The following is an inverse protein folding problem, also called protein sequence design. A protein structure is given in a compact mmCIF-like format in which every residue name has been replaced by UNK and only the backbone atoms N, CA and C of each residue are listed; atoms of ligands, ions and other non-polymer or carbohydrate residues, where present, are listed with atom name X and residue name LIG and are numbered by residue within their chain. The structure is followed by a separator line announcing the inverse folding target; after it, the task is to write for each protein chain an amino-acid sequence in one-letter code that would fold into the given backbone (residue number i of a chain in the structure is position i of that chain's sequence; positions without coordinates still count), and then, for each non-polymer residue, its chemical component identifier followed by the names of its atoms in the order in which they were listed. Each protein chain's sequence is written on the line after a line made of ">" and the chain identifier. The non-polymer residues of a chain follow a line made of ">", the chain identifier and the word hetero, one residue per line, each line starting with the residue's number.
data_IF_511370289289
#
_entry.id   IF_511370289289
#
_cell.length_a   1.000
_cell.length_b   1.000
_cell.length_c   1.000
_cell.angle_alpha   90.00
_cell.angle_beta   90.00
_cell.angle_gamma   90.00
#
_symmetry.space_group_name_H-M   'P 1'
#
loop_
_entity.id
_entity.type
_entity.pdbx_description
1 polymer ?
#
# COMPACT_ATOMS: atom_id res chain seq x y z
N UNK A 1 55.17 10.07 77.69
CA UNK A 1 53.96 8.85 76.57
C UNK A 1 54.93 7.46 76.57
N UNK A 2 55.10 6.69 77.05
CA UNK A 2 55.61 5.48 76.96
C UNK A 2 56.08 4.78 75.56
N UNK A 3 57.12 4.14 75.33
CA UNK A 3 57.38 3.33 73.65
C UNK A 3 55.92 2.55 73.27
N UNK A 4 54.98 2.41 74.48
CA UNK A 4 54.26 0.58 74.10
C UNK A 4 53.23 1.92 73.54
N UNK A 5 52.50 3.07 73.79
CA UNK A 5 51.49 4.20 73.72
C UNK A 5 52.12 4.18 71.50
N UNK A 6 53.16 4.46 71.84
CA UNK A 6 54.18 4.84 70.38
C UNK A 6 53.37 4.16 69.11
N UNK A 7 53.78 2.49 69.96
CA UNK A 7 53.79 0.96 69.06
C UNK A 7 52.15 1.07 68.74
N UNK A 8 51.17 0.92 69.71
CA UNK A 8 49.77 0.82 69.60
C UNK A 8 49.19 1.96 68.60
N UNK A 9 49.38 3.38 68.81
CA UNK A 9 49.18 4.02 68.08
C UNK A 9 49.92 4.23 66.44
N UNK A 10 50.72 3.59 65.71
CA UNK A 10 51.49 3.18 64.66
C UNK A 10 50.40 1.93 64.66
N UNK A 11 50.45 1.05 65.32
CA UNK A 11 49.44 -0.10 64.47
C UNK A 11 47.92 0.20 64.20
N UNK A 12 47.31 1.33 65.32
CA UNK A 12 46.03 1.86 64.97
C UNK A 12 45.87 2.12 63.89
N UNK A 13 47.13 3.19 63.42
CA UNK A 13 46.77 3.90 61.90
C UNK A 13 47.54 3.04 60.89
N UNK A 14 48.23 2.15 60.71
CA UNK A 14 48.10 0.50 60.07
C UNK A 14 46.94 -0.01 59.46
N UNK A 15 46.14 -0.23 60.67
CA UNK A 15 44.93 -1.01 61.14
C UNK A 15 43.82 -0.25 59.61
N UNK A 16 43.86 1.18 60.45
CA UNK A 16 43.01 2.29 59.41
C UNK A 16 43.32 2.04 58.07
N UNK A 17 44.32 2.14 57.79
CA UNK A 17 44.99 2.01 56.13
C UNK A 17 44.69 1.32 55.78
N UNK A 18 45.23 -0.15 55.91
CA UNK A 18 44.43 -1.27 55.45
C UNK A 18 42.92 -1.48 55.41
N UNK A 19 42.31 -0.76 56.51
CA UNK A 19 40.60 -1.11 56.03
C UNK A 19 40.21 -0.05 55.14
N UNK A 20 41.10 1.29 54.85
CA UNK A 20 40.70 2.22 53.57
C UNK A 20 41.04 1.18 52.65
N UNK A 21 42.18 0.69 52.41
CA UNK A 21 42.45 -0.05 51.24
C UNK A 21 41.02 -1.64 50.68
N UNK A 22 41.09 -2.13 51.79
CA UNK A 22 39.72 -2.82 51.65
C UNK A 22 38.76 -2.24 51.03
N UNK A 23 37.68 -1.07 51.62
CA UNK A 23 37.03 -0.74 51.03
C UNK A 23 37.30 0.00 49.68
N UNK A 24 38.32 0.24 48.90
CA UNK A 24 39.06 1.20 47.95
C UNK A 24 39.04 0.04 47.10
N UNK A 25 38.95 -1.69 47.68
CA UNK A 25 39.02 -2.92 46.37
C UNK A 25 37.47 -3.50 46.64
N UNK A 26 36.62 -3.48 47.35
CA UNK A 26 35.33 -3.62 47.66
C UNK A 26 34.86 -2.64 46.34
N UNK A 27 34.62 -1.02 46.37
CA UNK A 27 34.48 -0.51 45.31
C UNK A 27 34.48 -0.44 44.33
N UNK A 28 35.94 -1.02 43.98
CA UNK A 28 36.63 -1.20 42.62
C UNK A 28 36.01 -2.44 42.19
N UNK A 29 35.56 -3.31 42.66
CA UNK A 29 34.70 -4.85 42.47
C UNK A 29 33.66 -4.39 42.10
N UNK A 30 32.88 -3.72 42.93
CA UNK A 30 31.68 -3.47 42.58
C UNK A 30 31.29 -2.93 41.35
N UNK A 31 32.42 -2.08 41.23
CA UNK A 31 32.64 -1.22 39.52
C UNK A 31 32.61 -2.28 38.59
N UNK A 32 33.32 -3.31 38.98
CA UNK A 32 33.75 -4.23 37.54
C UNK A 32 32.56 -4.73 37.27
N UNK A 33 31.63 -5.13 38.40
CA UNK A 33 30.43 -6.38 38.34
C UNK A 33 29.88 -5.51 38.00
N UNK A 34 29.63 -3.99 37.69
CA UNK A 34 28.68 -3.21 37.31
C UNK A 34 29.33 -3.48 35.52
N UNK A 35 29.85 -2.85 35.32
CA UNK A 35 30.64 -2.81 33.59
C UNK A 35 30.29 -4.05 33.11
N UNK A 36 30.91 -5.15 33.73
CA UNK A 36 30.22 -6.80 33.54
C UNK A 36 28.67 -7.03 32.64
N UNK A 37 28.22 -6.35 33.85
CA UNK A 37 26.57 -6.64 33.64
C UNK A 37 26.38 -5.59 32.50
N UNK A 38 26.61 -4.76 32.23
CA UNK A 38 26.43 -3.66 31.16
C UNK A 38 26.90 -4.94 30.34
N UNK A 39 28.01 -4.67 29.84
CA UNK A 39 28.45 -5.34 28.60
C UNK A 39 27.55 -7.24 28.31
N UNK A 40 27.59 -7.66 29.22
CA UNK A 40 26.92 -8.95 28.98
C UNK A 40 25.19 -8.42 28.29
N UNK A 41 24.31 -7.54 28.87
CA UNK A 41 23.37 -6.36 28.59
C UNK A 41 23.74 -6.71 27.24
N UNK A 42 24.64 -5.56 26.73
CA UNK A 42 25.10 -5.29 25.39
C UNK A 42 24.93 -6.54 24.36
N UNK A 43 25.79 -7.51 24.77
CA UNK A 43 26.42 -8.65 23.74
C UNK A 43 24.53 -9.00 23.89
N UNK A 44 24.23 -9.26 24.59
CA UNK A 44 22.56 -9.89 24.10
C UNK A 44 21.77 -9.23 23.68
N UNK A 45 21.91 -7.75 23.41
CA UNK A 45 21.39 -7.12 22.72
C UNK A 45 22.20 -6.91 21.26
N UNK A 46 23.29 -7.18 21.11
CA UNK A 46 23.74 -7.32 19.44
C UNK A 46 23.75 -8.11 19.32
N UNK A 47 23.18 -9.56 19.72
CA UNK A 47 23.24 -11.13 19.43
C UNK A 47 21.67 -10.58 18.86
N UNK A 48 20.81 -10.55 19.07
CA UNK A 48 19.39 -10.44 18.98
C UNK A 48 19.03 -9.30 17.20
N UNK A 49 19.91 -8.27 17.83
CA UNK A 49 19.78 -7.45 16.84
C UNK A 49 20.97 -8.19 15.41
N UNK A 50 21.64 -8.90 15.53
CA UNK A 50 22.54 -10.05 14.16
C UNK A 50 21.13 -11.17 13.68
N UNK A 51 20.28 -11.40 14.62
CA UNK A 51 19.38 -12.08 14.27
C UNK A 51 18.20 -11.61 14.02
N UNK A 52 17.83 -10.62 14.13
CA UNK A 52 16.56 -9.51 13.39
C UNK A 52 17.38 -9.17 12.17
N UNK A 53 18.65 -8.43 11.96
CA UNK A 53 18.98 -8.24 10.65
C UNK A 53 18.94 -9.27 9.64
N UNK A 54 19.93 -10.88 9.96
CA UNK A 54 19.89 -11.93 9.37
C UNK A 54 18.26 -12.10 8.80
N UNK A 55 17.16 -11.99 9.66
CA UNK A 55 16.06 -12.42 9.59
C UNK A 55 14.91 -11.16 8.51
N UNK A 56 15.44 -10.30 7.98
CA UNK A 56 15.28 -8.90 7.17
C UNK A 56 15.56 -9.19 6.05
N UNK A 57 17.08 -9.53 6.19
CA UNK A 57 17.79 -10.08 4.93
C UNK A 57 17.53 -11.08 4.15
N UNK A 58 17.26 -12.20 4.89
CA UNK A 58 16.15 -13.22 3.92
C UNK A 58 14.87 -12.92 4.00
N UNK A 59 13.82 -11.82 3.97
CA UNK A 59 13.13 -11.41 3.69
C UNK A 59 13.46 -10.37 2.05
N UNK A 60 14.17 -10.03 2.34
CA UNK A 60 14.87 -9.02 1.27
C UNK A 60 14.89 -9.75 -0.01
N UNK A 61 15.69 -11.09 0.31
CA UNK A 61 16.64 -11.89 -1.18
C UNK A 61 15.00 -12.26 -1.33
N UNK A 62 13.76 -12.69 -0.39
CA UNK A 62 12.97 -13.85 -1.29
C UNK A 62 12.50 -12.88 -2.10
N UNK A 63 11.41 -11.37 -1.40
CA UNK A 63 11.48 -10.17 -2.41
C UNK A 63 12.03 -9.81 -3.44
N UNK A 64 13.24 -9.94 -3.45
CA UNK A 64 14.33 -10.15 -4.69
C UNK A 64 14.28 -10.75 -5.98
N UNK A 65 13.89 -11.92 -4.73
CA UNK A 65 13.80 -13.23 -5.96
C UNK A 65 12.80 -13.39 -6.90
N UNK A 66 11.43 -12.97 -6.04
CA UNK A 66 10.26 -13.13 -5.95
C UNK A 66 10.01 -12.01 -7.66
N UNK A 67 10.18 -10.59 -7.43
CA UNK A 67 10.55 -9.66 -8.42
C UNK A 67 11.36 -9.78 -9.55
N UNK A 68 12.62 -10.61 -9.57
CA UNK A 68 13.65 -11.15 -10.85
C UNK A 68 12.49 -12.14 -11.40
N UNK A 69 11.74 -12.67 -10.53
CA UNK A 69 10.93 -13.88 -11.39
C UNK A 69 9.63 -13.70 -12.34
N UNK A 70 9.28 -12.21 -11.92
CA UNK A 70 7.92 -12.11 -12.49
C UNK A 70 8.32 -11.23 -13.84
N UNK A 71 9.78 -10.20 -13.74
CA UNK A 71 10.25 -9.61 -15.00
C UNK A 71 11.52 -10.45 -15.45
N UNK A 72 11.91 -11.36 -16.07
CA UNK A 72 12.75 -12.17 -16.90
C UNK A 72 14.02 -10.29 -16.74
N UNK A 73 15.28 -10.66 -17.42
CA UNK A 73 16.21 -9.59 -17.62
C UNK A 73 15.33 -8.78 -19.15
N UNK A 74 14.99 -10.27 -20.07
CA UNK A 74 14.21 -10.14 -21.32
C UNK A 74 13.07 -9.17 -21.40
N UNK A 75 12.55 -9.11 -20.39
CA UNK A 75 11.33 -7.97 -20.57
C UNK A 75 11.53 -6.83 -19.73
N UNK A 76 12.63 -6.63 -19.10
CA UNK A 76 13.00 -5.52 -19.06
C UNK A 76 13.71 -4.78 -20.15
N UNK A 77 14.49 -5.14 -21.26
CA UNK A 77 14.64 -5.32 -22.87
C UNK A 77 13.17 -5.31 -23.08
N UNK A 78 12.87 -5.77 -23.52
CA UNK A 78 12.00 -5.45 -24.24
C UNK A 78 11.01 -4.30 -24.23
N UNK A 79 10.85 -4.02 -22.56
CA UNK A 79 9.95 -2.95 -21.95
C UNK A 79 11.25 -1.29 -22.36
N UNK A 80 12.34 -1.80 -22.69
CA UNK A 80 12.83 -0.93 -23.04
C UNK A 80 12.84 -0.22 -24.65
N UNK A 81 12.43 -1.49 -25.30
CA UNK A 81 12.56 -1.44 -26.69
C UNK A 81 11.26 -0.41 -27.05
N UNK A 82 10.18 -1.22 -26.50
CA UNK A 82 8.95 -0.47 -26.80
C UNK A 82 9.02 1.26 -26.34
N UNK A 83 9.64 1.70 -24.90
CA UNK A 83 9.19 3.14 -24.48
C UNK A 83 10.56 3.77 -25.58
N UNK A 84 11.43 3.44 -26.56
CA UNK A 84 12.28 3.41 -27.74
C UNK A 84 11.27 4.04 -28.67
N UNK A 85 10.32 2.95 -29.44
CA UNK A 85 9.65 2.82 -30.25
C UNK A 85 8.32 3.71 -30.18
N UNK A 86 7.69 3.73 -29.05
CA UNK A 86 7.22 5.07 -28.59
C UNK A 86 7.05 6.35 -28.34
N UNK A 87 8.73 6.73 -28.53
CA UNK A 87 9.10 7.93 -28.01
C UNK A 87 9.69 8.62 -29.46
N UNK A 88 9.84 7.51 -30.15
CA UNK A 88 10.07 7.93 -32.04
C UNK A 88 9.06 7.47 -32.39
N UNK A 89 7.67 7.29 -32.33
CA UNK A 89 6.82 7.49 -32.68
C UNK A 89 6.16 8.79 -32.42
N UNK A 90 6.44 9.49 -31.08
CA UNK A 90 5.80 10.55 -30.62
C UNK A 90 6.58 12.00 -31.55
N UNK A 91 8.03 11.50 -31.80
CA UNK A 91 8.88 12.32 -32.32
C UNK A 91 8.54 12.34 -33.95
N UNK A 92 8.02 11.44 -34.44
CA UNK A 92 7.81 11.56 -35.78
C UNK A 92 6.07 12.26 -35.91
N UNK A 93 5.22 11.76 -34.94
CA UNK A 93 4.10 12.56 -35.03
C UNK A 93 4.33 13.67 -35.14
N UNK A 94 5.43 14.56 -34.55
CA UNK A 94 5.94 15.76 -33.91
C UNK A 94 6.55 16.56 -35.09
N UNK A 95 7.12 15.69 -35.84
CA UNK A 95 7.60 15.72 -37.50
C UNK A 95 6.69 16.03 -38.68
N UNK A 96 5.92 14.89 -38.52
CA UNK A 96 5.02 15.36 -39.67
C UNK A 96 3.62 16.45 -39.31
N UNK A 97 3.69 16.20 -37.61
CA UNK A 97 2.87 17.70 -37.61
C UNK A 97 3.40 18.89 -37.47
N UNK A 98 4.70 19.01 -37.62
CA UNK A 98 5.61 20.19 -37.83
C UNK A 98 5.65 20.52 -39.09
N UNK A 99 5.55 19.28 -40.42
CA UNK A 99 6.15 19.33 -41.54
C UNK A 99 4.30 19.35 -42.18
N UNK A 100 3.50 19.33 -41.67
CA UNK A 100 1.91 19.34 -42.21
C UNK A 100 1.97 20.59 -42.32
N UNK A 101 1.00 21.54 -43.13
CA UNK A 101 0.34 22.58 -43.88
C UNK A 101 -0.26 23.29 -42.33
N UNK A 102 -0.82 22.67 -41.24
CA UNK A 102 -1.52 22.36 -39.84
C UNK A 102 -0.67 23.52 -39.09
N UNK A 103 0.60 23.51 -39.02
CA UNK A 103 1.78 24.70 -38.30
C UNK A 103 0.80 25.85 -38.33
N UNK A 104 1.35 25.88 -40.48
CA UNK A 104 1.80 27.07 -40.85
C UNK A 104 0.12 28.04 -41.38
N UNK A 105 -1.01 27.12 -41.64
CA UNK A 105 -2.17 27.23 -41.73
C UNK A 105 -3.15 27.59 -40.66
N UNK A 106 -2.60 27.53 -39.57
CA UNK A 106 -3.18 27.83 -38.34
C UNK A 106 -4.98 28.49 -38.21
N UNK A 107 -5.13 29.54 -39.50
CA UNK A 107 -6.44 29.84 -39.62
C UNK A 107 -6.95 30.06 -40.72
N UNK A 108 -6.68 29.47 -41.95
CA UNK A 108 -6.93 29.67 -43.06
C UNK A 108 -8.14 28.85 -43.65
N UNK A 109 -8.33 27.77 -42.72
CA UNK A 109 -9.13 26.59 -43.33
C UNK A 109 -10.43 27.02 -42.78
N UNK A 110 -11.04 28.04 -43.39
CA UNK A 110 -12.86 28.69 -42.44
C UNK A 110 -13.78 27.83 -43.66
N UNK A 111 -13.25 26.63 -43.70
CA UNK A 111 -14.39 25.78 -44.51
C UNK A 111 -14.62 24.76 -43.87
N UNK A 112 -15.32 25.06 -42.94
CA UNK A 112 -16.18 23.42 -41.83
C UNK A 112 -16.32 23.54 -40.88
N UNK A 113 -17.05 24.90 -40.01
CA UNK A 113 -16.56 24.92 -38.53
C UNK A 113 -18.26 24.05 -37.73
N UNK A 114 -19.04 23.39 -39.33
CA UNK A 114 -19.95 22.88 -38.54
C UNK A 114 -20.51 22.12 -38.18
N UNK A 115 -19.28 20.72 -38.03
CA UNK A 115 -18.70 19.52 -37.44
C UNK A 115 -17.87 19.00 -36.66
N UNK A 116 -17.34 20.34 -35.87
CA UNK A 116 -16.36 19.51 -34.72
C UNK A 116 -17.05 19.78 -33.57
N UNK A 117 -17.62 18.95 -32.87
CA UNK A 117 -17.86 19.10 -31.53
C UNK A 117 -16.33 19.27 -30.92
N UNK A 118 -15.96 20.76 -30.68
CA UNK A 118 -14.67 20.84 -30.06
C UNK A 118 -15.32 20.79 -28.67
N UNK A 119 -14.33 19.51 -27.85
CA UNK A 119 -14.10 19.17 -26.24
C UNK A 119 -13.45 20.21 -25.59
N UNK A 120 -14.41 20.83 -24.51
CA UNK A 120 -13.73 22.07 -23.74
C UNK A 120 -13.22 21.25 -22.98
N UNK A 121 -12.00 22.03 -22.63
CA UNK A 121 -10.88 21.59 -21.24
C UNK A 121 -11.72 21.53 -20.05
N UNK A 122 -13.13 22.47 -19.69
CA UNK A 122 -13.80 22.00 -18.66
C UNK A 122 -14.67 20.48 -19.21
N UNK A 123 -14.16 19.74 -19.66
CA UNK A 123 -14.62 18.16 -19.73
C UNK A 123 -13.97 17.29 -19.38
N UNK A 124 -12.20 17.95 -19.12
CA UNK A 124 -11.96 17.32 -18.35
C UNK A 124 -12.17 16.71 -16.82
N UNK A 125 -13.36 15.62 -16.53
CA UNK A 125 -13.27 15.01 -15.49
C UNK A 125 -12.15 13.99 -14.77
N UNK A 126 -11.49 14.88 -14.16
CA UNK A 126 -10.28 14.47 -12.67
C UNK A 126 -10.26 12.68 -13.31
N UNK A 127 -8.95 12.18 -14.11
CA UNK A 127 -9.18 11.16 -14.21
C UNK A 127 -10.38 10.11 -13.44
N UNK A 128 -11.44 10.12 -14.18
CA UNK A 128 -12.36 8.91 -13.74
C UNK A 128 -11.97 7.43 -13.82
N UNK A 129 -11.16 7.03 -13.00
CA UNK A 129 -10.77 5.62 -13.32
C UNK A 129 -11.72 4.91 -14.38
N UNK A 130 -12.26 4.80 -15.44
CA UNK A 130 -13.26 4.55 -16.31
C UNK A 130 -13.96 2.77 -15.89
N UNK A 131 -15.40 3.03 -15.90
CA UNK A 131 -15.63 1.97 -15.82
C UNK A 131 -15.67 1.07 -16.97
N UNK A 132 -15.00 -0.31 -16.45
CA UNK A 132 -15.23 -1.44 -17.52
C UNK A 132 -16.41 -1.50 -18.05
N UNK A 133 -16.64 -2.07 -19.45
CA UNK A 133 -18.20 -2.41 -20.01
C UNK A 133 -18.93 -3.34 -18.98
N UNK A 134 -20.63 -3.23 -19.27
CA UNK A 134 -21.15 -3.73 -18.24
C UNK A 134 -21.19 -5.44 -18.30
N UNK A 135 -20.40 -6.09 -19.65
CA UNK A 135 -20.48 -6.83 -19.36
C UNK A 135 -19.31 -7.96 -19.83
N UNK A 136 -18.12 -7.06 -19.13
CA UNK A 136 -16.90 -7.38 -18.72
C UNK A 136 -16.81 -8.24 -17.57
N UNK A 137 -16.31 -9.23 -17.83
CA UNK A 137 -15.61 -10.71 -16.73
C UNK A 137 -14.47 -10.72 -16.35
N UNK A 138 -13.78 -10.22 -17.23
CA UNK A 138 -12.32 -10.25 -17.10
C UNK A 138 -11.64 -8.94 -16.08
N UNK A 139 -12.34 -7.84 -16.21
CA UNK A 139 -11.21 -7.06 -15.38
C UNK A 139 -11.96 -6.60 -13.77
N UNK A 140 -10.70 -7.06 -12.65
CA UNK A 140 -11.02 -7.23 -11.06
C UNK A 140 -11.43 -5.41 -11.16
N UNK A 141 -12.75 -5.43 -10.34
CA UNK A 141 -13.25 -3.45 -10.03
C UNK A 141 -11.68 -2.91 -9.13
N UNK A 142 -11.40 -2.27 -9.11
CA UNK A 142 -11.29 -1.10 -7.97
C UNK A 142 -12.30 -0.42 -7.21
N UNK A 143 -11.77 0.04 -5.74
CA UNK A 143 -12.81 0.10 -4.74
C UNK A 143 -13.72 0.84 -5.18
N UNK A 144 -12.94 2.49 -6.46
CA UNK A 144 -13.02 3.24 -6.98
C UNK A 144 -15.00 3.31 -7.83
N UNK A 145 -13.83 2.35 -8.80
CA UNK A 145 -15.04 1.42 -9.80
C UNK A 145 -16.94 1.12 -9.38
N UNK A 146 -16.14 0.30 -7.79
CA UNK A 146 -17.28 -0.28 -6.84
C UNK A 146 -17.74 0.49 -6.71
N UNK A 147 -17.32 1.55 -5.73
CA UNK A 147 -18.15 2.48 -5.13
C UNK A 147 -19.24 3.32 -6.09
N UNK A 148 -18.75 3.56 -6.98
CA UNK A 148 -19.27 4.24 -8.90
C UNK A 148 -20.58 3.49 -8.95
N UNK A 149 -20.33 2.15 -8.66
CA UNK A 149 -21.34 1.36 -9.48
C UNK A 149 -22.84 1.45 -8.03
N UNK A 150 -21.88 1.08 -7.32
CA UNK A 150 -23.42 1.25 -5.63
C UNK A 150 -23.75 2.50 -5.36
N UNK A 151 -23.18 3.70 -5.87
CA UNK A 151 -23.45 4.74 -5.17
C UNK A 151 -25.08 5.26 -5.14
N UNK A 152 -25.83 5.33 -6.30
CA UNK A 152 -27.07 5.50 -6.71
C UNK A 152 -28.03 3.91 -6.60
N UNK A 153 -27.26 3.04 -5.43
CA UNK A 153 -28.71 2.02 -5.59
C UNK A 153 -28.75 2.25 -4.53
N UNK A 154 -30.10 1.51 -3.91
CA UNK A 154 -31.32 2.01 -3.03
C UNK A 154 -30.76 0.74 -2.08
N UNK A 155 -31.13 1.06 -0.50
CA UNK A 155 -30.87 0.27 0.52
C UNK A 155 -30.80 -1.03 0.59
N UNK A 156 -32.30 -1.56 -0.29
CA UNK A 156 -32.46 -3.23 -0.28
C UNK A 156 -31.57 -3.72 -1.18
N UNK A 157 -31.20 -3.20 -2.51
CA UNK A 157 -30.04 -4.06 -2.99
C UNK A 157 -28.78 -4.27 -2.67
N UNK A 158 -28.67 -2.85 -1.79
CA UNK A 158 -27.27 -2.73 -1.18
C UNK A 158 -27.60 -3.85 -0.14
N UNK A 159 -28.71 -4.09 0.71
CA UNK A 159 -28.61 -5.02 1.51
C UNK A 159 -28.18 -6.69 1.18
N UNK A 160 -28.97 -6.99 -0.53
CA UNK A 160 -29.14 -8.00 -1.03
C UNK A 160 -27.44 -8.25 -1.14
N UNK A 161 -27.04 -7.18 -2.08
CA UNK A 161 -25.14 -7.15 -2.17
C UNK A 161 -24.43 -7.42 -1.10
N UNK A 162 -24.76 -7.28 0.51
CA UNK A 162 -24.01 -7.63 1.29
C UNK A 162 -24.72 -8.74 1.65
N UNK A 163 -25.24 -9.57 1.54
CA UNK A 163 -25.49 -11.09 1.76
C UNK A 163 -25.03 -11.91 0.55
N UNK A 164 -25.37 -11.58 -0.53
CA UNK A 164 -24.57 -12.66 -1.65
C UNK A 164 -23.14 -12.27 -1.60
N UNK A 165 -22.84 -11.34 -1.22
CA UNK A 165 -21.23 -11.58 -0.52
C UNK A 165 -20.92 -12.08 0.39
N UNK A 166 -21.10 -12.26 1.28
CA UNK A 166 -20.84 -12.92 3.14
C UNK A 166 -20.09 -11.67 3.55
N UNK A 167 -20.43 -10.59 3.24
CA UNK A 167 -20.22 -9.08 3.97
C UNK A 167 -20.83 -9.09 5.66
N UNK A 168 -20.30 -9.79 6.71
CA UNK A 168 -20.90 -9.62 7.60
C UNK A 168 -20.30 -8.11 8.75
N UNK A 169 -20.84 -7.70 8.77
CA UNK A 169 -21.31 -6.18 9.79
C UNK A 169 -22.06 -4.93 9.56
N UNK A 170 -22.05 -4.56 10.20
CA UNK A 170 -22.73 -2.97 10.09
C UNK A 170 -21.87 -2.35 9.32
N UNK A 171 -21.63 -2.76 8.43
CA UNK A 171 -21.47 -1.49 7.25
C UNK A 171 -21.97 -0.53 6.76
N UNK A 172 -22.05 0.66 7.65
CA UNK A 172 -22.84 2.05 7.57
C UNK A 172 -22.36 2.59 6.02
N UNK A 173 -21.16 2.82 6.05
CA UNK A 173 -20.26 3.76 5.37
C UNK A 173 -20.09 3.25 3.56
N UNK A 174 -20.71 3.46 2.64
CA UNK A 174 -20.52 3.39 1.32
C UNK A 174 -18.86 3.30 1.29
N UNK A 175 -17.90 3.75 1.47
CA UNK A 175 -16.64 3.40 1.28
C UNK A 175 -16.04 2.52 2.03
N UNK A 176 -16.47 2.08 3.01
CA UNK A 176 -16.42 0.78 3.75
C UNK A 176 -16.71 -0.30 2.80
N UNK A 177 -18.21 -0.29 2.50
CA UNK A 177 -18.85 -1.21 1.54
C UNK A 177 -17.74 -1.45 0.17
N UNK A 178 -17.48 -0.32 -0.51
CA UNK A 178 -16.83 -0.95 -1.74
C UNK A 178 -15.73 -1.25 -1.38
N UNK A 179 -14.53 -1.10 -0.67
CA UNK A 179 -13.37 -1.74 -0.35
C UNK A 179 -13.49 -3.07 -0.13
N UNK A 180 -14.98 -3.46 0.82
CA UNK A 180 -14.62 -4.71 1.21
C UNK A 180 -15.45 -5.89 -0.20
N UNK A 181 -15.88 -4.74 -0.98
CA UNK A 181 -16.38 -5.28 -2.26
C UNK A 181 -15.36 -6.04 -3.53
N UNK A 182 -14.45 -4.41 -3.06
CA UNK A 182 -13.09 -4.67 -4.32
C UNK A 182 -12.33 -5.67 -3.60
N UNK A 183 -12.42 -5.80 -2.33
CA UNK A 183 -11.44 -7.37 -1.69
C UNK A 183 -12.63 -8.59 -1.86
N UNK A 184 -13.02 -8.56 -2.82
CA UNK A 184 -13.94 -9.72 -3.40
C UNK A 184 -13.59 -10.07 -4.56
N UNK A 185 -12.91 -9.37 -5.19
CA UNK A 185 -11.98 -9.56 -7.27
C UNK A 185 -13.28 -9.60 -7.95
N UNK A 186 -14.33 -9.14 -7.70
CA UNK A 186 -15.31 -8.98 -8.54
C UNK A 186 -15.55 -8.02 -10.01
N UNK A 187 -15.76 -8.87 -10.81
CA UNK A 187 -15.80 -7.93 -12.05
C UNK A 187 -17.19 -7.77 -12.83
N UNK A 188 -17.41 -6.18 -13.35
CA UNK A 188 -18.22 -5.37 -13.68
C UNK A 188 -19.38 -6.32 -13.64
N UNK A 189 -19.68 -7.60 -14.66
CA UNK A 189 -20.72 -8.25 -14.93
C UNK A 189 -21.30 -8.86 -13.72
N UNK A 190 -20.36 -9.13 -12.94
CA UNK A 190 -20.47 -10.29 -11.74
C UNK A 190 -21.26 -9.07 -10.78
N UNK A 191 -21.37 -8.03 -10.73
CA UNK A 191 -21.49 -7.10 -9.35
C UNK A 191 -23.37 -6.62 -10.15
N UNK A 192 -23.37 -6.14 -11.71
CA UNK A 192 -24.50 -5.87 -12.48
C UNK A 192 -25.46 -7.12 -12.11
N UNK A 193 -25.16 -8.24 -12.19
CA UNK A 193 -25.57 -10.05 -12.00
C UNK A 193 -26.46 -10.06 -11.07
N UNK A 194 -25.58 -9.39 -10.12
CA UNK A 194 -26.42 -9.68 -8.69
C UNK A 194 -27.42 -8.44 -8.38
N UNK A 195 -26.53 -6.85 -8.88
CA UNK A 195 -28.27 -6.29 -9.07
C UNK A 195 -28.81 -6.65 -9.66
N UNK A 196 -29.17 -6.80 -10.80
CA UNK A 196 -30.27 -7.16 -11.31
C UNK A 196 -31.09 -8.58 -10.62
N UNK A 197 -30.48 -9.41 -10.47
CA UNK A 197 -31.00 -10.29 -9.34
C UNK A 197 -31.99 -9.75 -8.49
N UNK A 198 -31.35 -8.86 -7.81
CA UNK A 198 -31.70 -7.96 -6.81
C UNK A 198 -33.03 -7.13 -7.34
N UNK A 199 -32.97 -6.42 -8.46
CA UNK A 199 -34.28 -6.06 -9.01
C UNK A 199 -35.50 -7.09 -8.96
N UNK A 200 -35.30 -8.13 -9.86
CA UNK A 200 -36.05 -9.60 -10.44
C UNK A 200 -36.69 -10.00 -8.87
N UNK A 201 -36.06 -9.84 -7.97
CA UNK A 201 -36.74 -10.38 -6.98
C UNK A 201 -37.55 -9.29 -5.80
N UNK A 202 -37.24 -8.19 -6.23
CA UNK A 202 -37.49 -6.47 -5.30
C UNK A 202 -39.45 -6.46 -6.60
N UNK A 203 -39.13 -6.45 -7.42
CA UNK A 203 -40.32 -6.27 -8.45
C UNK A 203 -41.02 -7.71 -8.63
N UNK A 204 -41.60 -7.91 -7.84
CA UNK A 204 -42.57 -9.31 -8.77
C UNK A 204 -42.98 -9.40 -10.03
N UNK A 205 -42.74 -10.28 -10.53
CA UNK A 205 -43.39 -10.45 -12.31
C UNK A 205 -44.89 -10.19 -12.04
N UNK A 206 -45.78 -8.89 -12.25
CA UNK A 206 -46.94 -8.91 -12.44
C UNK A 206 -47.53 -9.67 -14.06
N UNK A 207 -47.45 -10.25 -14.15
CA UNK A 207 -48.60 -11.20 -14.98
C UNK A 207 -49.67 -10.78 -15.39
N UNK A 208 -49.61 -9.56 -16.34
CA UNK A 208 -51.21 -9.10 -16.67
C UNK A 208 -51.80 -9.81 -17.41
N UNK A 209 -52.16 -10.76 -16.57
CA UNK A 209 -53.14 -12.03 -17.63
C UNK A 209 -54.20 -12.58 -16.90
N UNK A 210 -54.79 -11.83 -15.94
CA UNK A 210 -56.07 -12.32 -15.60
C UNK A 210 -57.46 -10.86 -15.60
N UNK A 211 -57.52 -10.86 -16.13
CA UNK A 211 -58.90 -10.30 -17.37
C UNK A 211 -59.71 -10.58 -18.34
N UNK A 212 -60.59 -11.33 -18.14
CA UNK A 212 -61.61 -12.21 -19.02
C UNK A 212 -61.33 -13.65 -18.27
N UNK A 213 -62.79 -14.57 -17.99
CA UNK A 213 -63.89 -14.18 -17.70
C UNK A 213 -64.28 -14.40 -16.45
#
# INVERSE_FOLDING_TARGET
>A
MTSLNKYIDNHNQEIEETQEQILEIQKQLRELEQQLRVKQQLHQAQKTAEVEVSKSLSHLKKLFKDLCSIYPPSALDDLADEIADMAEEVKENYDEYANSGRFLNGAEDEENEDNQNLTSAEDYTLIAEALPPENDDETILTQSQVETIIRNKDDNTLTFLKQQLGISGRVKQLSTLSRKMAEKLLTRKRIEDIIRASELLSKPLVLNGSHQT
#
